data_IF_820045273773
#
_entry.id   IF_820045273773
#
_cell.length_a   1.000
_cell.length_b   1.000
_cell.length_c   1.000
_cell.angle_alpha   90.00
_cell.angle_beta   90.00
_cell.angle_gamma   90.00
#
_symmetry.space_group_name_H-M   'P 1'
#
loop_
_entity.id
_entity.type
_entity.pdbx_description
1 polymer ?
#
# COMPACT_ATOMS: atom_id res chain seq x y z
N UNK A 1 -23.71 4.59 0.31
CA UNK A 1 -23.12 3.03 0.31
C UNK A 1 -21.10 3.98 -0.12
N UNK A 2 -20.63 3.25 0.89
CA UNK A 2 -18.70 4.25 1.01
C UNK A 2 -18.08 2.92 0.74
N UNK A 3 -19.14 1.76 -0.68
CA UNK A 3 -18.32 0.40 -0.77
C UNK A 3 -17.36 0.14 -1.77
N UNK A 4 -16.49 1.24 -2.41
CA UNK A 4 -15.53 1.10 -3.76
C UNK A 4 -14.06 1.68 -3.76
N UNK A 5 -13.61 1.65 -2.52
CA UNK A 5 -12.31 2.55 -1.93
C UNK A 5 -11.06 1.22 -1.57
N UNK A 6 -10.43 1.26 -2.14
CA UNK A 6 -9.18 0.28 -1.91
C UNK A 6 -8.42 1.68 -0.85
N UNK A 7 -7.59 1.04 0.06
CA UNK A 7 -6.49 2.23 1.10
C UNK A 7 -5.18 1.27 1.14
N UNK A 8 -4.50 1.98 1.62
CA UNK A 8 -2.85 1.66 1.67
C UNK A 8 -2.40 2.35 3.31
N UNK A 9 -2.32 1.78 4.23
CA UNK A 9 -1.69 2.53 5.66
C UNK A 9 -1.29 1.33 6.08
N UNK A 10 -0.61 1.86 7.13
CA UNK A 10 0.16 1.31 8.09
C UNK A 10 -0.47 1.03 9.70
N UNK A 11 -0.56 -0.03 9.54
CA UNK A 11 -1.50 -0.68 10.96
C UNK A 11 -0.77 0.09 12.12
N UNK A 12 0.41 0.45 12.25
CA UNK A 12 0.84 0.25 13.59
C UNK A 12 0.53 1.99 13.76
N UNK A 13 1.17 2.88 12.92
CA UNK A 13 1.29 4.39 12.72
C UNK A 13 -0.48 4.93 12.93
N UNK A 14 -0.58 5.63 13.84
CA UNK A 14 -1.33 6.70 14.06
C UNK A 14 -3.03 6.00 14.24
N UNK A 15 -3.08 4.01 14.50
CA UNK A 15 -3.92 3.56 14.43
C UNK A 15 -4.40 2.98 13.03
N UNK A 16 -3.74 2.68 11.88
CA UNK A 16 -4.17 3.20 10.36
C UNK A 16 -4.79 4.55 9.69
N UNK A 17 -5.12 5.22 10.42
CA UNK A 17 -5.67 6.43 10.21
C UNK A 17 -5.22 7.01 9.23
N UNK A 18 -3.63 7.06 9.10
CA UNK A 18 -2.46 7.78 8.02
C UNK A 18 -2.60 6.53 6.78
N UNK A 19 -3.79 6.44 5.59
CA UNK A 19 -3.40 6.31 4.17
C UNK A 19 -2.41 6.76 3.61
N UNK A 20 -1.70 6.25 2.79
CA UNK A 20 -0.65 6.38 1.78
C UNK A 20 -0.83 6.69 0.60
N UNK A 21 -2.31 5.39 0.68
CA UNK A 21 -2.52 5.71 -0.45
C UNK A 21 -3.81 5.85 -0.50
N UNK A 22 -4.62 6.13 -1.29
CA UNK A 22 -6.49 5.57 -1.65
C UNK A 22 -7.17 5.81 -2.71
N UNK A 23 -7.73 5.50 -3.24
CA UNK A 23 -8.26 4.89 -4.53
C UNK A 23 -9.97 4.40 -4.90
N UNK A 24 -9.99 4.19 -6.06
CA UNK A 24 -10.98 2.89 -6.10
C UNK A 24 -9.83 1.67 -6.96
N UNK A 25 -10.98 0.17 -6.69
CA UNK A 25 -10.44 -0.80 -7.47
C UNK A 25 -9.58 -0.59 -8.69
N UNK A 26 -9.84 -0.05 -9.60
CA UNK A 26 -9.38 0.33 -11.06
C UNK A 26 -8.64 1.01 -10.56
N UNK A 27 -8.11 2.47 -9.76
CA UNK A 27 -6.94 2.95 -9.77
C UNK A 27 -5.67 2.26 -8.89
N UNK A 28 -6.52 1.57 -8.29
CA UNK A 28 -5.51 0.53 -7.90
C UNK A 28 -4.43 -0.61 -8.34
N UNK A 29 -5.33 -1.11 -9.09
CA UNK A 29 -5.32 -2.08 -10.45
C UNK A 29 -3.98 -1.59 -11.46
N UNK A 30 -4.32 -0.88 -11.58
CA UNK A 30 -3.67 1.10 -12.35
C UNK A 30 -2.24 0.76 -11.89
N UNK A 31 -2.23 1.22 -10.70
CA UNK A 31 -0.88 1.66 -9.73
C UNK A 31 -0.04 0.36 -9.54
N UNK A 32 -0.87 -0.46 -9.62
CA UNK A 32 -0.01 -2.09 -9.41
C UNK A 32 1.02 -2.50 -10.69
N UNK A 33 0.21 -2.58 -12.03
CA UNK A 33 0.64 -2.53 -13.19
C UNK A 33 1.67 -1.56 -13.66
N UNK A 34 1.72 -0.49 -12.60
CA UNK A 34 3.03 0.80 -13.36
C UNK A 34 4.40 -0.31 -13.14
N UNK A 35 4.94 0.18 -14.19
CA UNK A 35 6.95 -0.65 -14.17
C UNK A 35 7.85 0.31 -13.32
N UNK A 36 7.49 1.67 -13.27
CA UNK A 36 7.96 2.62 -12.47
C UNK A 36 7.51 2.74 -11.13
N UNK A 37 7.88 2.43 -10.17
CA UNK A 37 7.55 2.41 -8.66
C UNK A 37 6.95 3.74 -8.36
N UNK A 38 5.68 3.76 -7.98
CA UNK A 38 4.76 5.55 -7.61
C UNK A 38 5.22 6.05 -5.82
N UNK A 39 5.37 7.11 -6.01
CA UNK A 39 5.89 8.07 -4.76
C UNK A 39 5.47 7.44 -3.42
N UNK A 40 3.94 6.69 -3.60
CA UNK A 40 3.59 6.19 -2.47
C UNK A 40 4.14 5.02 -2.02
N UNK A 41 4.84 4.14 -3.28
CA UNK A 41 5.47 3.02 -2.64
C UNK A 41 6.63 3.21 -2.17
N UNK A 42 7.90 4.42 -2.53
CA UNK A 42 8.93 4.93 -2.15
C UNK A 42 8.69 5.28 -0.53
N UNK A 43 7.41 5.61 -0.51
CA UNK A 43 7.18 6.45 1.14
C UNK A 43 7.41 4.69 1.79
N UNK A 44 6.76 4.15 1.53
CA UNK A 44 6.41 2.60 2.59
C UNK A 44 7.61 1.99 2.55
N UNK A 45 8.36 1.58 1.07
CA UNK A 45 10.09 1.26 1.69
C UNK A 45 10.65 2.00 3.08
N UNK A 46 10.39 3.42 2.72
CA UNK A 46 11.58 4.53 3.28
C UNK A 46 10.62 4.41 4.97
N UNK A 47 9.44 3.91 5.28
CA UNK A 47 9.05 3.93 6.34
C UNK A 47 8.94 2.59 6.82
N UNK A 48 9.16 1.63 6.24
CA UNK A 48 9.65 0.35 7.20
C UNK A 48 10.78 0.28 7.42
N UNK A 49 12.13 0.84 6.80
CA UNK A 49 13.58 0.93 6.77
C UNK A 49 13.41 1.85 8.09
N UNK A 50 12.34 2.69 8.30
CA UNK A 50 12.90 3.97 9.44
C UNK A 50 11.92 3.28 10.84
N UNK A 51 11.12 2.54 10.76
CA UNK A 51 10.35 1.66 11.39
C UNK A 51 10.01 0.30 11.46
N UNK A 52 11.16 -0.35 11.42
CA UNK A 52 11.62 -1.97 12.21
C UNK A 52 10.20 -2.33 12.58
N UNK A 53 9.35 -3.59 11.99
CA UNK A 53 8.30 -4.53 12.71
C UNK A 53 7.40 -3.73 11.75
N UNK A 54 7.03 -2.44 11.30
CA UNK A 54 5.82 -2.02 10.95
C UNK A 54 5.69 -2.66 9.26
N UNK A 55 3.85 -2.75 9.35
CA UNK A 55 3.34 -3.68 8.68
C UNK A 55 2.79 -2.54 7.65
N UNK A 56 2.30 -2.94 6.50
CA UNK A 56 1.42 -1.83 5.69
C UNK A 56 0.80 -2.69 5.46
N UNK A 57 -0.90 -2.61 5.48
CA UNK A 57 -1.89 -3.23 5.01
C UNK A 57 -2.73 -2.47 3.83
N UNK A 58 -3.49 -3.37 2.86
CA UNK A 58 -3.97 -2.96 1.74
C UNK A 58 -5.26 -3.52 2.00
N UNK A 59 -6.57 -2.27 2.08
CA UNK A 59 -8.30 -2.52 2.42
C UNK A 59 -8.72 -2.93 1.00
N UNK A 60 -9.43 -3.87 0.93
CA UNK A 60 -10.07 -3.69 -0.19
C UNK A 60 -11.31 -3.45 0.13
N UNK A 61 -12.47 -3.64 -0.67
CA UNK A 61 -13.97 -3.44 -0.20
C UNK A 61 -14.34 -4.97 0.65
N UNK A 62 -14.08 -5.72 0.44
CA UNK A 62 -14.19 -7.42 0.97
C UNK A 62 -13.57 -7.90 1.62
N UNK A 63 -12.03 -7.55 1.66
CA UNK A 63 -10.85 -8.12 2.78
C UNK A 63 -9.82 -7.15 3.16
N UNK A 64 -9.25 -7.20 4.08
CA UNK A 64 -8.14 -6.63 4.59
C UNK A 64 -6.80 -7.70 4.39
N UNK A 65 -5.63 -7.45 3.41
CA UNK A 65 -4.73 -8.05 3.35
C UNK A 65 -3.45 -7.00 3.92
N UNK A 66 -2.07 -8.37 3.93
CA UNK A 66 -0.80 -8.01 4.29
C UNK A 66 -0.43 -6.79 2.86
N UNK A 67 0.29 -5.28 2.90
CA UNK A 67 1.16 -4.95 1.46
C UNK A 67 2.32 -5.71 1.51
N UNK A 68 2.92 -6.68 0.64
CA UNK A 68 4.10 -7.25 0.48
C UNK A 68 5.08 -5.77 -0.36
N UNK A 69 5.79 -5.66 0.40
CA UNK A 69 6.63 -4.77 -0.55
C UNK A 69 8.11 -5.00 -1.21
N UNK A 70 8.58 -6.30 -1.42
CA UNK A 70 9.44 -7.35 -1.17
C UNK A 70 9.17 -7.98 -2.62
N UNK A 71 8.07 -8.04 -2.88
CA UNK A 71 7.24 -8.80 -4.54
C UNK A 71 7.49 -7.80 -5.66
N UNK A 72 7.29 -6.44 -5.08
CA UNK A 72 8.01 -5.56 -6.53
C UNK A 72 9.51 -5.21 -6.64
N UNK A 73 10.32 -5.75 -6.32
CA UNK A 73 11.77 -5.40 -6.29
C UNK A 73 12.40 -6.39 -7.19
N UNK A 74 11.52 -7.14 -7.42
CA UNK A 74 12.53 -8.72 -8.16
C UNK A 74 12.10 -8.48 -9.95
N UNK A 75 10.90 -7.57 -10.04
CA UNK A 75 10.53 -7.41 -11.74
C UNK A 75 11.20 -6.46 -12.28
N UNK A 76 12.35 -5.88 -12.04
CA UNK A 76 13.50 -4.60 -12.24
C UNK A 76 14.94 -4.65 -12.64
N UNK A 77 15.36 -5.76 -12.31
CA UNK A 77 16.40 -6.48 -12.89
C UNK A 77 16.56 -6.93 -14.29
#
# INVERSE_FOLDING_TARGET
MKKNQVRVYCKKCKGGDNHVWKGTLHEWAVELSRIKAPAWFKYILRHEKAHPGHTFMVEYPTKTVPFNSSNQEEEVT
#
